data_IF_351501266379
#
_entry.id   IF_351501266379
#
_cell.length_a   1.000
_cell.length_b   1.000
_cell.length_c   1.000
_cell.angle_alpha   90.00
_cell.angle_beta   90.00
_cell.angle_gamma   90.00
#
_symmetry.space_group_name_H-M   'P 1'
#
loop_
_entity.id
_entity.type
_entity.pdbx_description
1 polymer ?
#
# COMPACT_ATOMS: atom_id res chain seq x y z
N UNK A 1 14.51 -61.81 32.80
CA UNK A 1 13.66 -62.04 31.82
C UNK A 1 13.09 -60.97 30.19
N UNK A 2 11.60 -61.01 31.25
CA UNK A 2 10.44 -60.39 30.96
C UNK A 2 10.97 -58.57 30.72
N UNK A 3 12.12 -58.20 31.33
CA UNK A 3 11.80 -56.80 31.08
C UNK A 3 13.05 -56.43 29.78
N UNK A 4 14.45 -57.30 29.60
CA UNK A 4 14.80 -57.06 28.24
C UNK A 4 14.40 -57.24 26.64
N UNK A 5 13.22 -58.18 26.95
CA UNK A 5 12.12 -58.15 25.60
C UNK A 5 10.98 -57.55 25.37
N UNK A 6 10.89 -56.47 26.56
CA UNK A 6 9.72 -54.80 26.71
C UNK A 6 10.72 -54.04 26.36
N UNK A 7 11.58 -54.07 26.41
CA UNK A 7 12.99 -52.84 25.73
C UNK A 7 13.66 -53.24 24.88
N UNK A 8 13.53 -54.73 23.35
CA UNK A 8 13.85 -54.73 22.32
C UNK A 8 13.05 -54.40 21.58
N UNK A 9 11.19 -55.20 22.22
CA UNK A 9 10.09 -54.36 21.20
C UNK A 9 10.05 -52.94 21.04
N UNK A 10 10.23 -52.15 22.72
CA UNK A 10 10.44 -51.01 22.37
C UNK A 10 11.08 -49.94 21.21
N UNK A 11 12.29 -50.75 21.78
CA UNK A 11 13.58 -50.52 20.48
C UNK A 11 13.54 -50.81 19.22
N UNK A 12 12.38 -51.82 19.10
CA UNK A 12 12.28 -52.10 17.61
C UNK A 12 11.17 -51.22 16.88
N UNK A 13 10.08 -50.89 17.94
CA UNK A 13 9.19 -50.07 17.57
C UNK A 13 9.50 -48.80 17.61
N UNK A 14 10.44 -48.24 17.87
CA UNK A 14 10.87 -46.94 18.03
C UNK A 14 11.72 -46.79 16.64
N UNK A 15 12.77 -47.48 16.22
CA UNK A 15 13.65 -47.72 14.77
C UNK A 15 12.69 -47.96 13.58
N UNK A 16 11.20 -48.42 13.76
CA UNK A 16 10.68 -49.11 12.58
C UNK A 16 9.84 -47.30 12.18
N UNK A 17 9.28 -46.56 13.53
CA UNK A 17 8.67 -44.98 13.73
C UNK A 17 9.92 -43.86 13.10
N UNK A 18 11.00 -44.17 13.62
CA UNK A 18 11.88 -43.14 13.38
C UNK A 18 12.53 -43.54 11.93
N UNK A 19 12.56 -44.79 10.84
CA UNK A 19 12.41 -45.25 9.79
C UNK A 19 11.16 -44.68 8.79
N UNK A 20 10.22 -44.53 9.23
CA UNK A 20 8.91 -44.14 8.83
C UNK A 20 9.25 -42.85 8.49
N UNK A 21 9.23 -42.01 9.71
CA UNK A 21 9.33 -40.44 9.39
C UNK A 21 10.38 -40.20 8.28
N UNK A 22 11.69 -41.00 8.43
CA UNK A 22 12.55 -40.61 7.54
C UNK A 22 12.40 -40.53 5.71
N UNK A 23 11.51 -41.74 5.84
CA UNK A 23 11.05 -41.97 4.55
C UNK A 23 10.07 -41.29 4.06
N UNK A 24 9.05 -40.33 4.93
CA UNK A 24 8.47 -39.77 4.82
C UNK A 24 8.49 -38.20 4.56
N UNK A 25 10.02 -37.63 5.16
CA UNK A 25 10.45 -36.65 4.90
C UNK A 25 11.43 -36.57 3.55
N UNK A 26 12.11 -37.73 3.30
CA UNK A 26 12.62 -38.16 1.44
C UNK A 26 11.68 -37.72 0.58
N UNK A 27 9.90 -38.14 1.15
CA UNK A 27 9.19 -37.96 -0.27
C UNK A 27 8.41 -36.53 -0.28
N UNK A 28 8.66 -35.75 1.02
CA UNK A 28 8.21 -34.51 0.69
C UNK A 28 9.49 -33.59 0.06
N UNK A 29 10.93 -33.64 0.53
CA UNK A 29 11.80 -33.59 -0.20
C UNK A 29 12.31 -33.30 -1.73
N UNK A 30 12.15 -34.91 -2.09
CA UNK A 30 11.50 -35.06 -3.61
C UNK A 30 10.52 -34.56 -4.58
N UNK A 31 9.43 -33.97 -3.80
CA UNK A 31 8.15 -33.23 -4.62
C UNK A 31 8.34 -31.85 -4.34
N UNK A 32 9.23 -31.50 -3.18
CA UNK A 32 9.84 -29.86 -3.61
C UNK A 32 11.05 -29.71 -4.60
N UNK A 33 11.66 -30.69 -4.69
CA UNK A 33 12.53 -30.53 -5.54
C UNK A 33 12.12 -31.15 -6.99
N UNK A 34 10.72 -31.69 -7.15
CA UNK A 34 10.29 -32.02 -8.42
C UNK A 34 9.49 -30.82 -9.06
N UNK A 35 8.88 -30.21 -7.84
CA UNK A 35 8.19 -28.67 -8.01
C UNK A 35 9.07 -27.93 -8.71
N UNK A 36 10.34 -27.55 -7.98
CA UNK A 36 11.41 -26.22 -8.46
C UNK A 36 12.17 -26.50 -9.87
N UNK A 37 12.12 -28.30 -10.14
CA UNK A 37 12.59 -28.33 -11.72
C UNK A 37 11.42 -28.24 -12.43
N UNK A 38 10.15 -28.03 -12.10
CA UNK A 38 9.13 -28.21 -13.06
C UNK A 38 9.00 -29.49 -13.55
N UNK A 39 9.62 -30.93 -13.02
CA UNK A 39 9.38 -32.13 -13.22
C UNK A 39 7.91 -33.15 -12.67
N UNK A 40 6.89 -32.14 -13.83
CA UNK A 40 6.04 -32.80 -13.49
C UNK A 40 5.01 -34.00 -13.03
N UNK A 41 5.79 -34.91 -14.06
CA UNK A 41 5.64 -36.43 -13.80
C UNK A 41 5.73 -36.88 -12.80
N UNK A 42 7.13 -36.29 -12.24
CA UNK A 42 7.55 -36.92 -11.13
C UNK A 42 6.59 -36.14 -9.66
N UNK A 43 6.42 -34.94 -9.30
CA UNK A 43 5.51 -34.27 -8.53
C UNK A 43 3.96 -34.71 -8.94
N UNK A 44 3.61 -35.69 -9.56
CA UNK A 44 2.19 -35.82 -9.57
C UNK A 44 2.48 -37.65 -9.16
N UNK A 45 3.17 -38.00 -9.05
CA UNK A 45 3.68 -39.14 -8.51
C UNK A 45 4.08 -38.77 -6.43
N UNK A 46 4.13 -38.13 -6.25
CA UNK A 46 3.86 -37.74 -5.26
C UNK A 46 2.66 -36.46 -4.56
N UNK A 47 1.94 -36.24 -5.26
CA UNK A 47 1.22 -35.48 -4.96
C UNK A 47 -0.40 -35.90 -3.86
N UNK A 48 -0.63 -37.30 -3.93
CA UNK A 48 -1.55 -38.25 -3.43
C UNK A 48 -0.64 -37.80 -2.17
N UNK A 49 -1.64 -38.04 -0.61
CA UNK A 49 -1.37 -37.74 0.64
C UNK A 49 -0.57 -39.25 1.00
N UNK A 50 -0.16 -39.25 2.42
CA UNK A 50 0.53 -40.52 2.54
C UNK A 50 0.71 -40.71 3.89
N UNK A 51 0.03 -39.45 4.67
CA UNK A 51 -0.45 -39.74 6.25
C UNK A 51 1.10 -38.51 6.89
N UNK A 52 2.23 -37.92 6.17
CA UNK A 52 2.44 -37.26 6.54
C UNK A 52 1.78 -35.87 6.81
N UNK A 53 2.53 -34.89 8.29
CA UNK A 53 2.15 -33.55 8.63
C UNK A 53 1.85 -32.97 6.95
N UNK A 54 3.08 -32.80 6.03
CA UNK A 54 3.01 -32.01 5.23
C UNK A 54 2.83 -32.35 3.90
N UNK A 55 1.81 -33.11 3.77
CA UNK A 55 1.29 -33.54 2.67
C UNK A 55 0.52 -32.73 1.91
N UNK A 56 -0.02 -31.44 2.14
CA UNK A 56 -0.93 -30.59 1.97
C UNK A 56 0.08 -30.05 0.74
N UNK A 57 1.41 -30.04 0.92
CA UNK A 57 2.50 -29.27 0.43
C UNK A 57 2.77 -29.71 -1.42
N UNK A 58 3.11 -30.70 -1.19
CA UNK A 58 3.11 -31.70 -2.76
C UNK A 58 1.83 -31.57 -3.22
N UNK A 59 0.83 -31.94 -2.55
CA UNK A 59 -1.13 -31.56 -3.23
C UNK A 59 -0.76 -30.32 -3.83
N UNK A 60 -0.54 -28.98 -2.91
CA UNK A 60 -0.42 -27.53 -3.61
C UNK A 60 0.06 -27.56 -4.93
N UNK A 61 1.46 -27.84 -4.95
CA UNK A 61 2.60 -27.77 -5.84
C UNK A 61 2.02 -28.56 -6.87
N UNK A 62 1.17 -29.43 -6.75
CA UNK A 62 1.16 -30.27 -8.08
C UNK A 62 -0.22 -29.46 -8.81
N UNK A 63 -1.16 -28.79 -7.66
CA UNK A 63 -2.61 -27.77 -8.05
C UNK A 63 -1.76 -26.76 -8.19
N UNK A 64 -1.44 -25.59 -7.86
CA UNK A 64 -0.24 -24.82 -8.64
C UNK A 64 0.09 -24.79 -9.72
N UNK A 65 0.40 -25.99 -10.40
CA UNK A 65 1.73 -26.34 -11.42
C UNK A 65 0.07 -26.61 -12.67
N UNK A 66 -0.78 -27.34 -12.23
CA UNK A 66 -1.91 -27.45 -12.94
C UNK A 66 -2.79 -25.98 -13.43
N UNK A 67 -2.65 -25.24 -12.64
CA UNK A 67 -3.54 -23.88 -12.52
C UNK A 67 -2.66 -22.86 -13.55
N UNK A 68 -1.24 -23.07 -13.83
CA UNK A 68 -0.49 -22.01 -14.13
C UNK A 68 -0.74 -22.49 -16.15
N UNK A 69 -1.46 -23.89 -16.27
CA UNK A 69 -1.73 -24.33 -17.59
C UNK A 69 -3.67 -24.62 -17.54
N UNK A 70 -4.23 -24.03 -18.31
CA UNK A 70 -5.93 -24.12 -17.99
C UNK A 70 -6.51 -24.95 -18.77
N UNK A 71 -5.45 -26.11 -19.76
CA UNK A 71 -5.99 -27.41 -20.05
C UNK A 71 -5.81 -28.33 -18.94
N UNK A 72 -5.14 -28.17 -17.79
CA UNK A 72 -4.59 -29.36 -17.31
C UNK A 72 -5.83 -28.96 -16.05
N UNK A 73 -6.04 -27.94 -15.98
CA UNK A 73 -6.53 -27.91 -14.24
C UNK A 73 -8.17 -29.15 -14.40
N UNK A 74 -8.35 -29.67 -13.27
CA UNK A 74 -9.59 -30.66 -12.70
C UNK A 74 -9.99 -29.06 -11.20
N UNK A 75 -11.32 -28.86 -12.16
CA UNK A 75 -11.77 -27.76 -10.94
C UNK A 75 -12.19 -28.72 -10.12
N UNK A 76 -12.60 -29.94 -9.94
CA UNK A 76 -13.31 -30.41 -8.88
C UNK A 76 -12.00 -31.03 -7.55
N UNK A 77 -10.77 -31.33 -8.09
CA UNK A 77 -9.53 -31.59 -6.96
C UNK A 77 -9.10 -30.42 -6.27
N UNK A 78 -9.46 -29.67 -7.17
CA UNK A 78 -8.74 -28.08 -6.93
C UNK A 78 -9.66 -27.98 -5.60
N UNK A 79 -10.91 -27.68 -6.03
CA UNK A 79 -12.02 -27.28 -4.74
C UNK A 79 -11.89 -28.42 -3.46
N UNK A 80 -11.89 -29.55 -4.04
CA UNK A 80 -11.59 -30.64 -2.70
C UNK A 80 -10.20 -30.39 -2.07
N UNK A 81 -9.40 -29.67 -2.03
CA UNK A 81 -8.34 -29.38 -2.19
C UNK A 81 -8.37 -28.05 -1.17
N UNK A 82 -9.35 -27.11 -1.86
CA UNK A 82 -9.37 -25.42 -1.16
C UNK A 82 -10.54 -26.00 -0.07
N UNK A 83 -11.22 -26.96 0.36
CA UNK A 83 -12.48 -27.18 1.29
C UNK A 83 -11.68 -28.02 2.71
N UNK A 84 -10.62 -29.09 2.35
CA UNK A 84 -10.09 -29.41 3.39
C UNK A 84 -8.82 -28.99 3.57
N UNK A 85 -8.47 -27.92 3.49
CA UNK A 85 -7.27 -27.03 3.70
C UNK A 85 -8.28 -25.80 4.25
N UNK A 86 -8.96 -25.39 4.84
CA UNK A 86 -9.88 -23.88 4.13
C UNK A 86 -9.26 -23.67 5.70
N UNK A 87 -9.13 -22.10 5.53
CA UNK A 87 -8.28 -21.05 6.63
C UNK A 87 -6.65 -21.07 6.75
N UNK A 88 -6.57 -21.96 5.95
CA UNK A 88 -4.53 -22.37 6.04
C UNK A 88 -4.31 -21.56 5.15
N UNK A 89 -3.10 -21.17 5.07
CA UNK A 89 -2.61 -20.35 4.08
C UNK A 89 -2.28 -20.84 2.45
N UNK A 90 -1.31 -22.07 2.28
CA UNK A 90 -2.08 -22.76 1.22
C UNK A 90 -2.97 -22.54 0.09
N UNK A 91 -4.60 -22.94 1.50
CA UNK A 91 -5.55 -22.77 0.36
C UNK A 91 -5.97 -21.57 -0.13
N UNK A 92 -5.50 -20.51 0.46
CA UNK A 92 -5.73 -18.88 0.44
C UNK A 92 -4.80 -18.80 -0.76
N UNK A 93 -3.44 -19.27 -0.55
CA UNK A 93 -2.34 -18.96 -1.52
C UNK A 93 -3.19 -19.75 -3.36
N UNK A 94 -3.27 -20.64 -3.03
CA UNK A 94 -3.74 -21.61 -4.36
C UNK A 94 -5.43 -20.90 -5.04
N UNK A 95 -6.15 -20.20 -4.17
CA UNK A 95 -7.31 -19.79 -4.29
C UNK A 95 -6.64 -18.50 -5.08
N UNK A 96 -6.16 -17.78 -4.65
CA UNK A 96 -5.58 -16.64 -5.45
C UNK A 96 -4.83 -17.07 -6.39
N UNK A 97 -3.54 -18.18 -6.78
CA UNK A 97 -3.56 -18.25 -7.82
C UNK A 97 -4.44 -18.48 -9.14
N UNK A 98 -5.40 -19.52 -8.42
CA UNK A 98 -6.89 -19.67 -9.69
C UNK A 98 -7.26 -18.98 -9.88
N UNK A 99 -7.67 -17.89 -9.28
CA UNK A 99 -8.34 -16.54 -9.32
C UNK A 99 -7.53 -15.53 -10.43
N UNK A 100 -6.08 -15.45 -10.42
CA UNK A 100 -5.47 -14.67 -11.15
C UNK A 100 -5.27 -15.65 -12.72
N UNK A 101 -5.98 -16.61 -12.46
CA UNK A 101 -5.46 -17.83 -14.01
C UNK A 101 -7.37 -16.98 -14.19
N UNK A 102 -7.92 -17.25 -14.17
CA UNK A 102 -9.35 -16.92 -14.15
C UNK A 102 -9.48 -15.91 -14.85
N UNK A 103 -9.09 -14.89 -13.55
CA UNK A 103 -9.56 -13.19 -14.61
C UNK A 103 -8.28 -12.65 -15.68
N UNK A 104 -7.53 -13.30 -16.06
CA UNK A 104 -6.54 -13.25 -16.87
C UNK A 104 -7.29 -13.72 -18.01
N UNK A 105 -8.26 -14.62 -17.98
CA UNK A 105 -8.89 -15.13 -18.81
C UNK A 105 -10.36 -14.50 -19.27
N UNK A 106 -10.50 -13.93 -18.51
CA UNK A 106 -12.03 -13.19 -18.33
C UNK A 106 -13.47 -14.59 -17.82
N UNK A 107 -13.15 -15.54 -17.03
CA UNK A 107 -13.86 -15.63 -16.57
C UNK A 107 -14.78 -15.99 -15.40
N UNK A 108 -15.29 -14.96 -15.31
CA UNK A 108 -16.15 -14.24 -14.97
C UNK A 108 -16.97 -14.57 -14.06
N UNK A 109 -17.39 -15.89 -14.66
CA UNK A 109 -18.32 -16.59 -13.89
C UNK A 109 -18.10 -17.70 -12.64
N UNK A 110 -17.00 -18.82 -12.95
CA UNK A 110 -16.18 -19.18 -11.89
C UNK A 110 -15.54 -18.53 -11.42
N UNK A 111 -15.12 -17.16 -11.21
CA UNK A 111 -14.17 -16.23 -10.51
C UNK A 111 -15.59 -15.72 -9.51
N UNK A 112 -16.08 -15.07 -10.01
CA UNK A 112 -17.40 -14.78 -9.11
C UNK A 112 -17.99 -15.80 -8.09
N UNK A 113 -18.04 -16.78 -8.25
CA UNK A 113 -18.19 -17.88 -7.77
C UNK A 113 -17.31 -18.11 -6.20
N UNK A 114 -15.77 -17.85 -6.75
CA UNK A 114 -15.11 -18.75 -6.24
C UNK A 114 -14.64 -17.17 -5.50
N UNK A 115 -14.10 -16.22 -5.40
CA UNK A 115 -14.17 -15.16 -4.72
C UNK A 115 -14.16 -14.86 -3.39
N UNK A 116 -15.61 -14.95 -3.25
CA UNK A 116 -16.24 -14.75 -1.89
C UNK A 116 -15.02 -15.61 -0.94
N UNK A 117 -14.54 -16.56 -1.06
CA UNK A 117 -13.91 -17.60 -0.18
C UNK A 117 -12.66 -16.89 0.18
N UNK A 118 -11.92 -16.13 -0.50
CA UNK A 118 -11.01 -15.36 -0.74
C UNK A 118 -10.95 -14.26 0.59
N UNK A 119 -10.16 -14.80 1.84
CA UNK A 119 -10.12 -13.98 3.26
C UNK A 119 -9.73 -12.38 2.73
N UNK A 120 -8.28 -12.47 2.43
CA UNK A 120 -7.69 -11.81 2.23
C UNK A 120 -6.89 -11.40 0.52
N UNK A 121 -8.05 -10.79 -0.25
CA UNK A 121 -8.05 -9.99 -1.57
C UNK A 121 -6.50 -9.59 -2.00
N UNK A 122 -5.37 -9.78 -2.10
CA UNK A 122 -4.36 -8.83 -2.98
C UNK A 122 -5.53 -7.65 -4.16
N UNK A 123 -4.52 -6.78 -3.96
CA UNK A 123 -4.87 -5.63 -4.80
C UNK A 123 -5.15 -6.04 -6.70
N UNK A 124 -4.66 -7.40 -6.95
CA UNK A 124 -4.91 -7.30 -8.66
C UNK A 124 -6.06 -8.11 -8.46
N UNK A 125 -6.07 -9.07 -7.58
CA UNK A 125 -7.52 -9.47 -7.09
C UNK A 125 -8.84 -8.93 -6.94
N UNK A 126 -8.50 -8.01 -6.46
CA UNK A 126 -9.67 -6.65 -6.38
C UNK A 126 -10.18 -6.33 -7.69
N UNK A 127 -9.20 -5.78 -8.48
CA UNK A 127 -8.87 -5.34 -9.53
C UNK A 127 -9.91 -6.56 -10.67
N UNK A 128 -9.45 -7.35 -10.28
CA UNK A 128 -10.10 -8.55 -11.61
C UNK A 128 -11.65 -8.76 -10.49
N UNK A 129 -11.89 -8.30 -9.31
CA UNK A 129 -13.19 -8.83 -8.96
C UNK A 129 -14.04 -7.47 -9.65
N UNK A 130 -13.51 -6.15 -9.66
CA UNK A 130 -14.49 -5.15 -10.33
C UNK A 130 -14.02 -5.40 -11.66
N UNK A 131 -13.10 -6.10 -12.57
CA UNK A 131 -14.13 -5.98 -14.01
C UNK A 131 -15.17 -7.21 -13.93
N UNK A 132 -14.88 -8.39 -13.22
CA UNK A 132 -16.16 -9.11 -13.06
C UNK A 132 -17.41 -8.96 -12.85
N UNK A 133 -17.55 -8.17 -11.66
CA UNK A 133 -18.84 -6.99 -11.64
C UNK A 133 -19.67 -6.35 -12.87
N UNK A 134 -18.66 -5.33 -12.99
CA UNK A 134 -18.44 -4.76 -14.19
C UNK A 134 -19.28 -5.87 -15.75
N UNK A 135 -18.63 -6.59 -16.12
CA UNK A 135 -19.08 -7.47 -17.16
C UNK A 135 -20.27 -8.20 -17.20
N UNK A 136 -20.68 -8.62 -15.64
CA UNK A 136 -22.34 -8.74 -15.25
C UNK A 136 -22.92 -7.91 -15.01
N UNK A 137 -22.77 -6.05 -15.58
CA UNK A 137 -23.50 -5.64 -15.33
C UNK A 137 -23.90 -4.59 -14.40
N UNK A 138 -22.89 -4.66 -13.35
CA UNK A 138 -23.13 -4.04 -11.78
C UNK A 138 -22.69 -2.52 -11.98
N UNK A 139 -23.73 -1.71 -12.47
CA UNK A 139 -23.54 -0.36 -12.22
C UNK A 139 -22.72 0.79 -11.01
N UNK A 140 -22.69 -0.43 -10.18
CA UNK A 140 -22.27 0.17 -8.65
C UNK A 140 -20.31 0.06 -8.61
N UNK A 141 -20.19 -0.66 -9.10
CA UNK A 141 -19.02 -1.25 -9.25
C UNK A 141 -17.40 -0.30 -9.08
N UNK A 142 -18.10 1.14 -10.44
CA UNK A 142 -17.19 2.09 -11.00
C UNK A 142 -17.11 2.69 -9.98
N UNK A 143 -18.27 3.37 -8.95
CA UNK A 143 -18.30 3.76 -7.58
C UNK A 143 -17.45 3.68 -6.50
N UNK A 144 -17.43 2.50 -6.74
CA UNK A 144 -17.11 1.73 -5.35
C UNK A 144 -15.39 1.23 -5.70
N UNK A 145 -14.65 1.42 -7.27
CA UNK A 145 -13.50 0.91 -7.62
C UNK A 145 -12.92 2.70 -7.33
N UNK A 146 -13.86 3.82 -7.34
CA UNK A 146 -13.17 5.40 -7.97
C UNK A 146 -12.01 5.17 -6.44
N UNK A 147 -12.26 4.87 -5.46
CA UNK A 147 -11.12 5.14 -4.73
C UNK A 147 -9.63 4.31 -4.92
N UNK A 148 -9.50 3.54 -5.65
CA UNK A 148 -8.41 3.23 -6.19
C UNK A 148 -7.47 4.09 -7.37
N UNK A 149 -8.31 4.74 -8.00
CA UNK A 149 -7.80 6.13 -8.39
C UNK A 149 -6.54 6.96 -7.61
N UNK A 150 -7.01 7.17 -6.50
CA UNK A 150 -6.15 7.63 -5.58
C UNK A 150 -5.42 7.12 -4.93
N UNK A 151 -5.46 5.88 -4.66
CA UNK A 151 -4.13 4.81 -3.97
C UNK A 151 -3.05 3.88 -4.62
N UNK A 152 -3.79 3.61 -5.50
CA UNK A 152 -2.60 2.86 -6.57
C UNK A 152 -1.65 3.58 -6.71
N UNK A 153 -0.16 3.40 -6.37
CA UNK A 153 1.13 4.27 -6.85
C UNK A 153 1.40 2.72 -7.83
N UNK A 154 1.62 1.05 -7.53
CA UNK A 154 2.19 0.55 -8.02
C UNK A 154 0.83 -0.25 -8.57
N UNK A 155 0.43 0.09 -9.95
CA UNK A 155 -0.87 -0.27 -10.81
C UNK A 155 -0.51 -1.70 -11.33
N UNK A 156 -1.12 -3.02 -10.41
CA UNK A 156 -1.27 -4.62 -11.20
C UNK A 156 -1.86 -3.58 -12.75
N UNK A 157 -1.38 -5.12 -13.72
CA UNK A 157 -1.98 -5.09 -14.79
C UNK A 157 -3.46 -5.29 -14.66
N UNK A 158 -3.96 -5.69 -13.94
CA UNK A 158 -5.49 -6.49 -13.62
C UNK A 158 -6.44 -4.84 -13.41
N UNK A 159 -5.65 -3.48 -12.55
CA UNK A 159 -6.48 -2.73 -12.30
C UNK A 159 -6.48 -1.90 -13.65
N UNK A 160 -5.78 -2.03 -14.92
CA UNK A 160 -5.75 -1.05 -15.67
C UNK A 160 -6.83 -0.82 -16.64
N UNK A 161 -7.55 -1.96 -16.56
CA UNK A 161 -9.05 -1.60 -17.47
C UNK A 161 -10.24 -0.79 -16.71
N UNK A 162 -10.05 -1.32 -15.38
CA UNK A 162 -11.07 -0.24 -14.22
C UNK A 162 -10.75 0.79 -14.42
N UNK A 163 -9.31 1.24 -13.91
CA UNK A 163 -9.01 2.70 -14.16
C UNK A 163 -9.26 3.25 -15.70
N UNK A 164 -8.90 2.56 -16.69
CA UNK A 164 -9.73 3.45 -17.98
C UNK A 164 -11.27 3.39 -18.15
N UNK A 165 -12.25 2.40 -17.62
CA UNK A 165 -13.40 2.24 -17.38
C UNK A 165 -13.69 3.57 -16.58
N UNK A 166 -12.96 4.12 -15.77
CA UNK A 166 -13.07 5.62 -15.15
C UNK A 166 -12.89 6.70 -15.49
N UNK A 167 -12.04 7.11 -16.83
CA UNK A 167 -11.88 7.65 -17.43
C UNK A 167 -12.89 8.05 -18.63
N UNK A 168 -13.08 6.90 -18.98
CA UNK A 168 -14.11 6.66 -20.12
C UNK A 168 -15.62 7.03 -19.83
N UNK A 169 -15.63 7.01 -18.89
CA UNK A 169 -17.20 6.81 -18.26
C UNK A 169 -17.34 8.65 -17.72
N UNK A 170 -16.41 9.45 -17.56
CA UNK A 170 -15.75 10.45 -17.04
C UNK A 170 -16.01 10.91 -15.32
N UNK A 171 -16.07 9.89 -14.97
CA UNK A 171 -15.77 9.61 -13.74
C UNK A 171 -14.22 10.27 -12.47
N UNK A 172 -13.63 10.73 -13.40
CA UNK A 172 -11.84 11.14 -13.08
C UNK A 172 -12.53 12.23 -14.53
N UNK A 173 -11.96 13.39 -13.62
CA UNK A 173 -11.64 14.99 -14.15
C UNK A 173 -10.34 14.51 -14.34
N UNK A 174 -9.69 15.74 -15.61
CA UNK A 174 -8.43 15.72 -16.25
C UNK A 174 -8.10 16.04 -15.16
N UNK A 175 -7.75 17.13 -13.71
CA UNK A 175 -7.22 17.43 -12.88
C UNK A 175 -6.62 15.97 -11.87
N UNK A 176 -8.24 15.26 -11.94
CA UNK A 176 -7.17 14.57 -11.18
C UNK A 176 -6.45 13.43 -11.99
N UNK A 177 -6.76 13.27 -13.29
CA UNK A 177 -5.49 12.46 -13.77
C UNK A 177 -4.22 13.32 -13.95
N UNK A 178 -4.27 14.71 -13.96
CA UNK A 178 -2.85 15.38 -13.67
C UNK A 178 -2.69 14.70 -12.04
N UNK A 179 -3.38 15.25 -11.31
CA UNK A 179 -2.51 14.75 -9.59
C UNK A 179 -2.19 13.36 -9.73
N UNK A 180 -2.83 12.35 -10.53
CA UNK A 180 -2.37 11.13 -10.76
C UNK A 180 -0.93 10.87 -11.16
N UNK A 181 -0.83 11.57 -12.27
CA UNK A 181 0.55 11.65 -13.20
C UNK A 181 1.20 12.55 -12.21
N UNK A 182 1.33 13.36 -11.20
CA UNK A 182 2.22 14.06 -10.46
C UNK A 182 2.75 13.41 -9.92
N UNK A 183 1.99 12.38 -8.55
CA UNK A 183 1.85 11.52 -7.85
C UNK A 183 2.77 10.07 -8.36
N UNK A 184 2.57 9.89 -9.44
CA UNK A 184 3.40 8.91 -10.19
C UNK A 184 4.79 9.26 -10.02
N UNK A 185 4.82 10.39 -10.87
CA UNK A 185 6.13 10.98 -11.09
C UNK A 185 6.69 11.06 -9.20
N UNK A 186 6.11 11.73 -8.46
CA UNK A 186 7.35 11.61 -7.18
C UNK A 186 7.31 10.47 -6.77
N UNK A 187 6.49 9.40 -7.14
CA UNK A 187 6.68 8.12 -7.03
C UNK A 187 8.06 7.01 -7.28
N UNK A 188 8.43 7.89 -8.63
CA UNK A 188 9.53 7.71 -9.26
C UNK A 188 9.14 6.69 -10.42
N UNK A 189 7.82 6.49 -10.57
CA UNK A 189 6.89 5.31 -11.49
C UNK A 189 6.92 6.04 -12.89
N UNK A 190 8.00 6.44 -13.52
CA UNK A 190 7.79 7.48 -14.98
C UNK A 190 7.07 6.75 -16.39
N UNK A 191 7.03 5.33 -15.65
CA UNK A 191 6.54 4.29 -17.24
C UNK A 191 4.83 4.40 -16.99
N UNK A 192 4.71 4.59 -15.45
CA UNK A 192 2.80 4.49 -15.39
C UNK A 192 2.14 6.22 -15.43
N UNK A 193 3.42 6.90 -14.48
CA UNK A 193 3.06 8.20 -15.31
C UNK A 193 2.68 8.59 -16.88
N UNK A 194 3.89 8.29 -17.88
CA UNK A 194 3.17 8.58 -19.06
C UNK A 194 2.23 7.94 -19.36
N UNK A 195 1.81 6.64 -18.88
CA UNK A 195 0.81 5.89 -19.78
C UNK A 195 -0.93 6.72 -18.70
N UNK A 196 -0.47 7.19 -17.54
CA UNK A 196 -1.80 8.18 -16.71
C UNK A 196 -1.98 8.85 -17.75
N UNK A 197 -0.88 10.12 -17.87
CA UNK A 197 -1.03 10.98 -19.25
C UNK A 197 -1.65 10.71 -20.30
N UNK A 198 -1.56 9.22 -21.13
CA UNK A 198 -2.25 9.14 -22.53
C UNK A 198 -3.33 9.90 -21.99
N UNK A 199 -3.98 9.18 -20.96
CA UNK A 199 -5.25 9.67 -20.62
C UNK A 199 -5.91 10.81 -20.92
N UNK A 200 -5.27 11.78 -20.71
CA UNK A 200 -5.45 13.20 -20.57
C UNK A 200 -6.36 13.40 -22.02
N UNK A 201 -7.28 14.46 -21.94
CA UNK A 201 -7.58 15.40 -23.27
C UNK A 201 -6.21 15.63 -24.07
N UNK A 202 -6.39 15.15 -25.51
CA UNK A 202 -5.60 15.40 -26.34
C UNK A 202 -4.92 16.51 -26.57
N UNK A 203 -5.81 18.31 -26.18
CA UNK A 203 -5.03 19.22 -26.20
C UNK A 203 -4.06 19.39 -24.89
N UNK A 204 -4.10 18.29 -23.92
CA UNK A 204 -3.35 18.36 -22.53
C UNK A 204 -2.47 17.39 -22.57
N UNK A 205 -2.26 16.49 -23.18
CA UNK A 205 -1.35 15.22 -23.41
C UNK A 205 0.07 15.79 -23.65
N UNK A 206 1.06 15.74 -22.68
CA UNK A 206 2.53 15.79 -22.96
C UNK A 206 2.84 15.23 -23.50
N UNK A 207 4.20 15.54 -24.15
CA UNK A 207 4.94 14.89 -24.97
C UNK A 207 5.64 13.72 -23.93
N UNK A 208 5.83 12.13 -24.13
CA UNK A 208 6.61 11.53 -23.53
C UNK A 208 8.22 11.98 -22.89
N UNK A 209 8.81 12.53 -23.82
CA UNK A 209 9.69 12.93 -23.57
C UNK A 209 10.15 13.99 -22.52
N UNK A 210 8.80 14.53 -22.63
CA UNK A 210 9.08 16.20 -21.62
C UNK A 210 8.65 15.88 -20.11
N UNK A 211 7.99 14.95 -19.89
CA UNK A 211 8.14 14.11 -18.81
C UNK A 211 9.24 13.26 -18.16
N UNK A 212 9.90 12.74 -19.18
CA UNK A 212 11.25 12.38 -18.78
C UNK A 212 12.19 13.11 -18.70
N UNK A 213 12.41 14.45 -19.22
CA UNK A 213 13.42 15.53 -19.22
C UNK A 213 12.98 16.43 -17.81
N UNK A 214 11.79 16.60 -17.54
CA UNK A 214 11.70 17.39 -16.46
C UNK A 214 11.85 16.42 -15.50
N UNK A 215 11.65 14.84 -15.16
CA UNK A 215 12.34 14.35 -14.31
C UNK A 215 13.78 14.06 -13.98
N UNK A 216 14.44 13.50 -15.20
CA UNK A 216 15.84 13.54 -15.37
C UNK A 216 16.89 14.78 -14.98
N UNK A 217 16.64 16.27 -15.52
CA UNK A 217 17.26 17.19 -14.63
C UNK A 217 16.33 18.22 -14.61
N UNK A 218 15.57 18.44 -13.30
CA UNK A 218 14.84 19.22 -12.67
C UNK A 218 15.22 20.54 -13.24
N UNK A 219 16.64 20.56 -12.71
CA UNK A 219 16.98 21.59 -12.98
C UNK A 219 17.10 22.44 -13.79
N UNK A 220 18.00 21.84 -15.43
CA UNK A 220 18.11 22.45 -16.02
C UNK A 220 17.01 22.81 -16.98
N UNK A 221 15.79 21.92 -16.85
CA UNK A 221 14.48 21.86 -17.44
C UNK A 221 13.65 23.28 -16.60
N UNK A 222 13.88 23.66 -15.52
CA UNK A 222 13.19 24.72 -15.25
C UNK A 222 13.81 26.02 -15.53
N UNK A 223 15.41 25.95 -15.89
CA UNK A 223 16.18 26.94 -16.28
C UNK A 223 15.76 27.24 -17.94
N UNK A 224 15.37 26.18 -18.40
CA UNK A 224 15.61 26.16 -19.79
C UNK A 224 13.75 26.47 -20.11
N UNK A 225 13.20 26.64 -19.34
CA UNK A 225 11.52 26.88 -19.80
C UNK A 225 11.29 27.98 -20.41
N UNK A 226 10.48 27.59 -21.97
CA UNK A 226 10.32 29.04 -22.37
C UNK A 226 9.63 29.86 -21.75
N UNK A 227 9.38 31.31 -22.21
CA UNK A 227 8.82 32.35 -21.80
C UNK A 227 6.66 32.15 -21.58
N UNK A 228 6.29 31.71 -22.20
CA UNK A 228 5.19 31.11 -22.33
C UNK A 228 4.37 29.72 -21.77
N UNK A 229 5.57 28.64 -21.23
CA UNK A 229 5.82 27.69 -20.38
C UNK A 229 4.07 27.82 -19.96
N UNK A 230 4.05 28.56 -19.12
CA UNK A 230 2.45 28.59 -18.66
C UNK A 230 1.27 28.90 -19.04
N UNK A 231 1.23 28.85 -20.60
CA UNK A 231 -0.08 29.05 -21.53
C UNK A 231 -0.84 28.24 -21.65
N UNK A 232 -0.09 26.89 -21.45
CA UNK A 232 -1.10 25.03 -21.75
C UNK A 232 -0.43 24.61 -20.24
N UNK A 233 -1.51 23.73 -19.93
CA UNK A 233 -1.91 23.06 -18.77
C UNK A 233 -0.50 22.09 -18.81
N UNK A 234 -0.38 21.55 -19.68
CA UNK A 234 1.21 20.42 -19.68
C UNK A 234 2.09 21.16 -19.44
N UNK A 235 2.18 22.46 -20.03
CA UNK A 235 3.56 23.66 -19.25
C UNK A 235 3.89 23.72 -17.99
N UNK A 236 2.34 23.91 -17.11
CA UNK A 236 2.33 24.63 -15.93
C UNK A 236 2.82 23.19 -14.97
N UNK A 237 2.22 22.19 -15.39
CA UNK A 237 2.35 20.56 -14.48
C UNK A 237 3.70 20.18 -14.60
N UNK A 238 4.43 20.23 -16.10
CA UNK A 238 5.81 19.17 -15.99
C UNK A 238 6.66 20.62 -15.40
N UNK A 239 6.31 21.98 -15.25
CA UNK A 239 7.11 22.70 -14.00
C UNK A 239 6.76 22.37 -12.84
N UNK A 240 5.49 21.93 -12.54
CA UNK A 240 5.38 21.91 -11.11
C UNK A 240 6.06 20.12 -10.63
N UNK A 241 6.12 19.17 -11.47
CA UNK A 241 6.43 18.32 -11.54
C UNK A 241 8.25 18.36 -11.38
N UNK A 242 8.60 19.08 -12.20
CA UNK A 242 10.25 19.63 -11.91
C UNK A 242 10.61 20.10 -10.77
N UNK A 243 10.12 21.07 -10.24
CA UNK A 243 10.06 21.62 -8.77
C UNK A 243 10.31 20.64 -7.91
N UNK A 244 8.57 19.97 -7.76
CA UNK A 244 8.66 18.48 -7.17
C UNK A 244 10.11 17.98 -6.81
N UNK A 245 10.44 17.71 -7.99
CA UNK A 245 11.70 16.82 -8.24
C UNK A 245 12.70 17.15 -7.64
N UNK A 246 12.99 18.45 -8.32
CA UNK A 246 14.57 19.44 -7.66
C UNK A 246 14.29 19.32 -6.06
N UNK A 247 13.30 19.47 -5.65
CA UNK A 247 12.82 19.92 -3.90
C UNK A 247 13.66 18.90 -3.49
N UNK A 248 13.84 17.52 -3.86
CA UNK A 248 14.29 16.73 -3.21
C UNK A 248 15.50 16.66 -3.24
N UNK A 249 16.42 16.98 -3.97
CA UNK A 249 17.93 17.08 -4.14
C UNK A 249 18.30 18.78 -3.80
N UNK A 250 17.56 19.35 -3.96
CA UNK A 250 17.90 20.95 -3.66
C UNK A 250 16.83 21.51 -3.34
N UNK A 251 16.14 21.70 -2.34
CA UNK A 251 15.14 22.60 -1.58
C UNK A 251 15.15 23.63 -1.95
N UNK A 252 16.34 24.43 -1.35
CA UNK A 252 16.37 25.75 -1.68
C UNK A 252 16.66 26.09 -3.47
N UNK A 253 17.17 25.89 -4.30
CA UNK A 253 17.19 25.84 -5.45
C UNK A 253 15.78 25.16 -6.08
N UNK A 254 15.45 24.74 -5.51
CA UNK A 254 13.50 24.62 -5.52
C UNK A 254 13.11 25.88 -5.70
N UNK A 255 12.76 26.07 -4.47
CA UNK A 255 11.98 27.45 -3.70
C UNK A 255 12.65 28.71 -4.57
N UNK A 256 14.42 28.52 -5.08
CA UNK A 256 14.62 30.32 -5.50
C UNK A 256 13.82 30.41 -7.49
N UNK A 257 13.76 29.03 -7.53
CA UNK A 257 13.28 29.14 -8.80
C UNK A 257 11.85 28.82 -8.92
N UNK A 258 10.89 28.65 -8.17
CA UNK A 258 9.84 28.74 -7.51
C UNK A 258 8.98 30.50 -7.77
N UNK A 259 9.88 30.74 -6.52
CA UNK A 259 9.96 32.76 -6.38
C UNK A 259 9.61 33.21 -8.27
N UNK A 260 10.53 32.93 -8.83
CA UNK A 260 10.82 33.22 -10.07
C UNK A 260 9.69 33.17 -11.34
N UNK A 261 8.24 31.93 -10.58
CA UNK A 261 7.30 31.78 -11.77
C UNK A 261 6.07 31.59 -10.97
N UNK A 262 6.09 31.86 -9.74
CA UNK A 262 4.98 31.52 -9.01
C UNK A 262 3.52 32.16 -9.29
N UNK A 263 3.72 33.32 -10.15
CA UNK A 263 2.67 34.20 -10.28
C UNK A 263 2.04 33.97 -11.92
N UNK A 264 2.71 32.59 -12.55
CA UNK A 264 2.28 31.50 -13.34
C UNK A 264 1.59 30.66 -13.49
N UNK A 265 1.14 30.96 -11.76
CA UNK A 265 0.79 29.43 -11.46
C UNK A 265 -0.89 30.01 -10.64
N UNK A 266 -1.86 28.78 -10.80
CA UNK A 266 -3.17 29.08 -9.98
C UNK A 266 -3.01 28.68 -8.67
N UNK A 267 -3.39 29.32 -7.93
CA UNK A 267 -3.74 29.39 -6.26
C UNK A 267 -3.14 27.58 -5.90
N UNK A 268 -3.96 26.82 -6.55
CA UNK A 268 -3.93 25.53 -6.29
C UNK A 268 -2.44 24.63 -6.78
N UNK A 269 -2.03 25.26 -8.23
CA UNK A 269 -0.82 24.92 -8.50
C UNK A 269 -0.15 25.45 -7.77
N UNK A 270 0.10 26.68 -7.12
CA UNK A 270 1.04 27.47 -5.97
C UNK A 270 1.27 26.62 -4.53
N UNK A 271 0.15 26.41 -4.16
CA UNK A 271 0.11 25.48 -3.07
C UNK A 271 0.06 24.06 -3.55
N UNK A 272 -0.02 23.43 -4.24
CA UNK A 272 0.91 22.27 -4.66
C UNK A 272 2.41 22.48 -4.59
N UNK A 273 2.86 23.18 -5.84
CA UNK A 273 4.84 23.51 -5.43
C UNK A 273 5.02 23.29 -4.44
N UNK A 274 4.24 24.56 -3.42
CA UNK A 274 4.79 25.51 -2.04
C UNK A 274 4.62 23.72 -1.05
N UNK A 275 3.91 23.41 -1.34
CA UNK A 275 3.55 21.91 -0.35
C UNK A 275 4.91 21.03 -0.34
N UNK A 276 5.02 20.57 -1.84
CA UNK A 276 6.34 19.77 -2.14
C UNK A 276 7.57 20.29 -1.49
N UNK A 277 8.28 21.92 -1.85
CA UNK A 277 9.18 22.02 -1.39
C UNK A 277 9.03 22.49 0.13
N UNK A 278 8.14 22.57 0.89
CA UNK A 278 7.83 22.30 2.37
C UNK A 278 7.72 21.22 2.98
N UNK A 279 7.53 19.92 2.27
CA UNK A 279 7.56 18.57 2.99
C UNK A 279 9.18 18.22 3.05
N UNK A 280 9.69 18.79 1.59
CA UNK A 280 11.78 18.27 2.02
C UNK A 280 11.99 19.32 2.85
N UNK A 281 11.72 20.28 2.77
CA UNK A 281 12.26 21.12 3.84
C UNK A 281 11.93 20.33 5.10
N UNK A 282 10.99 20.14 5.38
CA UNK A 282 10.68 20.13 6.57
C UNK A 282 11.42 18.50 7.08
N UNK A 283 11.67 17.62 6.43
CA UNK A 283 12.00 16.01 6.72
C UNK A 283 13.71 16.27 6.94
N UNK A 284 14.29 17.75 6.03
CA UNK A 284 15.50 18.36 6.49
C UNK A 284 15.68 19.35 7.80
N UNK A 285 14.54 19.49 8.54
CA UNK A 285 14.78 20.36 9.46
C UNK A 285 14.82 21.24 8.84
N UNK A 286 14.68 22.08 8.54
CA UNK A 286 15.15 23.58 7.52
C UNK A 286 13.78 24.41 8.26
N UNK A 287 14.40 25.88 8.94
CA UNK A 287 13.38 26.62 9.63
C UNK A 287 12.35 27.38 8.74
N UNK A 288 12.47 27.17 7.52
CA UNK A 288 11.87 27.90 6.48
C UNK A 288 10.11 26.54 6.13
N UNK A 289 9.99 25.54 6.59
CA UNK A 289 9.41 24.49 6.17
C UNK A 289 7.95 25.18 6.78
N UNK A 290 7.69 25.44 7.92
CA UNK A 290 7.18 25.92 8.38
C UNK A 290 6.11 26.88 7.58
N UNK A 291 7.03 28.13 7.32
CA UNK A 291 6.46 29.45 6.63
C UNK A 291 6.03 28.91 5.15
N UNK A 292 6.63 28.01 4.64
CA UNK A 292 6.18 27.47 2.98
C UNK A 292 4.71 26.60 3.52
N UNK A 293 4.94 25.95 4.23
CA UNK A 293 3.44 24.98 4.56
C UNK A 293 2.51 26.11 4.89
N UNK A 294 2.78 26.57 5.49
CA UNK A 294 1.82 28.00 5.51
C UNK A 294 1.09 28.82 4.08
N UNK A 295 2.06 29.10 3.40
CA UNK A 295 2.16 29.88 2.34
C UNK A 295 1.09 28.78 0.80
N UNK A 296 1.87 27.32 1.23
CA UNK A 296 0.56 26.34 0.49
C UNK A 296 -0.85 26.08 0.89
N UNK A 297 -0.96 26.62 2.07
CA UNK A 297 -2.53 27.34 2.67
C UNK A 297 -3.25 25.33 2.55
N UNK A 298 -4.28 25.46 2.03
CA UNK A 298 -5.07 24.16 2.39
C UNK A 298 -5.13 23.15 1.26
N UNK A 299 -4.01 23.20 0.41
CA UNK A 299 -3.72 22.24 -0.76
C UNK A 299 -3.64 20.43 -0.15
N UNK A 300 -4.64 19.56 -0.86
CA UNK A 300 -4.34 18.58 -1.04
C UNK A 300 -3.21 17.74 -0.93
N UNK A 301 -2.71 17.13 0.27
CA UNK A 301 -1.49 16.56 0.63
C UNK A 301 -1.81 14.73 1.18
N UNK A 302 -0.78 14.36 1.01
CA UNK A 302 -0.44 13.38 1.28
C UNK A 302 -0.53 12.80 2.94
N UNK A 303 -1.05 11.88 3.88
CA UNK A 303 -0.86 11.71 4.90
C UNK A 303 0.40 11.96 5.43
N UNK A 304 1.39 11.38 5.01
CA UNK A 304 2.74 11.84 4.75
C UNK A 304 3.25 13.66 5.12
N UNK A 305 2.50 14.33 4.26
CA UNK A 305 2.95 15.37 4.05
C UNK A 305 2.43 15.96 5.08
N UNK A 306 0.70 16.00 5.30
CA UNK A 306 0.39 16.69 6.44
C UNK A 306 0.76 16.30 7.82
N UNK A 307 1.53 15.01 8.39
CA UNK A 307 2.02 14.42 9.09
C UNK A 307 3.16 15.35 9.27
N UNK A 308 4.42 16.07 8.10
CA UNK A 308 5.14 16.31 8.42
C UNK A 308 4.96 18.13 8.11
N UNK A 309 3.80 18.55 8.20
CA UNK A 309 3.18 19.82 8.14
C UNK A 309 2.81 20.24 9.67
N UNK A 310 2.44 18.93 10.09
CA UNK A 310 2.29 19.01 11.83
C UNK A 310 3.44 19.04 12.57
N UNK A 311 4.45 18.10 12.42
CA UNK A 311 5.70 18.46 12.88
C UNK A 311 6.33 20.06 12.61
N UNK A 312 6.92 20.52 11.43
CA UNK A 312 7.17 21.80 10.96
C UNK A 312 6.37 22.52 11.80
N UNK A 313 5.17 22.17 12.40
CA UNK A 313 3.87 23.78 13.32
C UNK A 313 4.86 22.96 14.62
N UNK A 314 4.96 21.97 15.19
CA UNK A 314 5.55 21.36 16.35
C UNK A 314 6.96 22.24 16.58
N UNK A 315 8.00 22.13 15.59
CA UNK A 315 8.83 22.69 15.78
C UNK A 315 9.20 24.56 15.60
N UNK A 316 8.03 24.70 15.34
CA UNK A 316 8.20 26.60 15.31
C UNK A 316 7.15 27.00 16.59
N UNK A 317 7.08 25.72 17.35
CA UNK A 317 5.76 26.00 18.49
C UNK A 317 4.31 26.80 18.33
N UNK A 318 3.87 26.85 17.01
CA UNK A 318 2.78 27.24 16.44
C UNK A 318 1.54 26.33 16.81
N UNK A 319 0.79 26.40 17.92
CA UNK A 319 0.29 25.67 18.50
C UNK A 319 -1.28 25.33 17.53
N UNK A 320 -1.78 26.73 17.19
CA UNK A 320 -2.79 26.80 15.84
C UNK A 320 -2.62 25.83 14.50
N UNK A 321 -1.26 25.63 14.57
CA UNK A 321 -0.90 24.91 12.94
C UNK A 321 -0.50 23.33 13.48
N UNK A 322 -0.55 23.17 14.70
CA UNK A 322 -0.75 21.60 14.77
C UNK A 322 -1.55 21.16 14.98
N UNK A 323 -2.88 22.09 15.86
CA UNK A 323 -4.01 21.85 15.25
C UNK A 323 -4.90 21.37 14.19
N UNK A 324 -4.52 22.88 13.52
CA UNK A 324 -5.39 22.81 12.00
C UNK A 324 -4.43 21.43 10.86
N UNK A 325 -3.14 21.09 11.64
CA UNK A 325 -3.03 19.97 10.55
C UNK A 325 -3.27 18.72 11.03
N UNK A 326 -3.59 18.85 12.10
CA UNK A 326 -3.69 17.17 12.42
C UNK A 326 -5.05 16.83 12.43
N UNK A 327 -6.09 17.97 12.90
CA UNK A 327 -7.02 18.08 12.25
C UNK A 327 -7.85 17.86 10.64
N UNK A 328 -6.92 17.82 9.89
CA UNK A 328 -7.24 17.82 8.59
C UNK A 328 -6.96 15.93 8.09
N UNK A 329 -6.28 15.57 8.99
CA UNK A 329 -5.45 14.21 9.28
C UNK A 329 -6.94 13.55 8.97
N UNK A 330 -6.71 12.40 8.12
CA UNK A 330 -7.71 11.40 7.92
C UNK A 330 -8.07 10.75 9.06
N UNK A 331 -9.67 10.46 9.87
CA UNK A 331 -9.42 9.91 10.72
C UNK A 331 -8.63 8.81 11.63
N UNK A 332 -8.37 7.45 10.62
CA UNK A 332 -7.37 6.26 10.45
C UNK A 332 -5.88 7.02 11.01
N UNK A 333 -5.37 7.76 10.62
CA UNK A 333 -4.53 8.96 10.89
C UNK A 333 -4.55 9.84 11.84
N UNK A 334 -4.91 10.08 12.41
CA UNK A 334 -5.46 11.45 13.50
C UNK A 334 -6.07 10.43 14.59
N UNK A 335 -5.98 9.41 14.42
CA UNK A 335 -6.79 8.55 15.72
C UNK A 335 -5.45 7.77 16.28
N UNK A 336 -4.65 7.53 15.77
CA UNK A 336 -3.32 7.23 15.91
C UNK A 336 -2.91 7.86 17.37
N UNK A 337 -2.01 7.17 18.58
CA UNK A 337 -1.57 7.49 19.99
C UNK A 337 -1.10 8.53 19.99
N UNK A 338 -0.01 8.20 18.92
CA UNK A 338 1.20 10.11 18.33
C UNK A 338 0.24 11.42 18.31
N UNK A 339 -0.43 11.66 16.98
CA UNK A 339 -1.44 12.51 17.15
C UNK A 339 -2.37 12.89 17.26
N UNK A 340 -3.21 12.47 18.12
CA UNK A 340 -4.21 12.20 19.81
C UNK A 340 -3.37 13.03 20.51
N UNK A 341 -2.17 12.23 21.15
CA UNK A 341 -1.38 12.82 22.28
C UNK A 341 -0.85 14.80 21.86
N UNK A 342 -0.71 14.65 20.79
CA UNK A 342 0.04 16.12 20.02
C UNK A 342 -1.23 17.52 19.65
N UNK A 343 -2.02 16.51 19.12
CA UNK A 343 -3.59 16.96 19.43
C UNK A 343 -4.06 17.99 20.85
N UNK A 344 -4.07 16.36 21.66
CA UNK A 344 -4.46 17.13 23.09
C UNK A 344 -3.28 18.09 23.73
N UNK A 345 -2.03 17.88 23.10
CA UNK A 345 -0.96 19.10 23.67
C UNK A 345 -1.43 20.32 23.09
N UNK A 346 -2.09 20.41 21.31
CA UNK A 346 -2.24 21.91 21.35
C UNK A 346 -3.10 22.38 21.21
N UNK A 347 -4.31 21.86 21.78
CA UNK A 347 -5.66 22.20 22.86
C UNK A 347 -5.71 23.03 24.07
N UNK A 348 -4.94 21.74 24.77
CA UNK A 348 -4.61 22.53 25.90
C UNK A 348 -3.73 24.09 25.78
N UNK A 349 -2.86 23.97 24.93
CA UNK A 349 -1.77 24.67 24.93
C UNK A 349 -2.57 26.45 24.33
N UNK A 350 -3.75 26.00 23.51
CA UNK A 350 -5.03 27.10 23.41
C UNK A 350 -6.02 27.12 24.10
N UNK A 351 -5.58 26.76 25.60
CA UNK A 351 -6.95 26.90 26.51
C UNK A 351 -8.32 26.17 26.54
N UNK A 352 -8.04 25.02 26.22
CA UNK A 352 -9.22 24.30 25.59
C UNK A 352 -8.51 22.93 26.66
N UNK A 353 -8.71 23.13 28.06
CA UNK A 353 -8.31 22.21 28.77
C UNK A 353 -9.72 20.65 28.95
N UNK A 354 -10.89 20.83 28.89
CA UNK A 354 -11.72 19.91 28.58
C UNK A 354 -11.18 18.89 27.15
N UNK A 355 -11.24 19.58 26.27
CA UNK A 355 -10.80 18.76 24.92
C UNK A 355 -9.53 18.58 24.72
N UNK A 356 -8.77 18.79 25.33
CA UNK A 356 -7.31 18.21 26.07
C UNK A 356 -7.72 16.76 26.64
N UNK A 357 -7.74 17.09 27.94
CA UNK A 357 -8.45 16.09 29.02
C UNK A 357 -9.05 14.58 28.23
N UNK A 358 -10.00 14.90 27.47
CA UNK A 358 -10.46 13.91 26.33
C UNK A 358 -9.89 13.06 25.69
N UNK A 359 -8.98 13.90 25.07
CA UNK A 359 -8.02 13.17 23.82
C UNK A 359 -6.98 12.35 24.81
N UNK A 360 -6.23 12.66 25.75
CA UNK A 360 -5.28 12.12 26.85
C UNK A 360 -6.07 10.53 27.48
N UNK A 361 -7.48 10.97 27.57
CA UNK A 361 -8.30 9.97 28.52
C UNK A 361 -8.32 8.61 27.65
N UNK A 362 -8.81 8.81 25.87
CA UNK A 362 -8.73 7.73 25.18
C UNK A 362 -7.77 7.50 24.56
N UNK A 363 -6.16 7.34 24.86
CA UNK A 363 -5.39 7.16 24.46
C UNK A 363 -4.29 6.62 26.04
N UNK A 364 -4.58 7.13 27.05
CA UNK A 364 -4.05 7.00 28.53
C UNK A 364 -4.25 5.13 28.63
N UNK A 365 -3.34 4.50 29.43
CA UNK A 365 -3.77 3.31 30.48
C UNK A 365 -3.14 2.46 29.77
N UNK A 366 -2.41 2.07 28.58
CA UNK A 366 -1.62 1.71 28.07
C UNK A 366 -0.47 1.60 27.90
N UNK A 367 0.38 0.19 28.11
CA UNK A 367 1.96 0.52 28.52
C UNK A 367 2.85 1.07 26.69
N UNK A 368 2.14 2.01 26.50
CA UNK A 368 3.21 2.55 25.22
C UNK A 368 3.32 3.67 25.32
N UNK A 369 4.12 4.70 24.46
CA UNK A 369 5.07 5.84 24.49
C UNK A 369 4.07 6.68 24.95
N UNK A 370 3.18 7.24 23.70
CA UNK A 370 2.36 8.43 23.97
C UNK A 370 1.10 8.14 24.84
N UNK A 371 0.65 7.14 25.68
CA UNK A 371 -0.38 6.69 26.33
C UNK A 371 0.38 7.46 27.76
N UNK A 372 1.99 6.83 28.03
CA UNK A 372 2.08 7.11 29.28
C UNK A 372 2.02 8.37 29.85
N UNK A 373 2.46 9.30 28.31
CA UNK A 373 2.85 10.73 28.06
C UNK A 373 1.09 10.95 28.17
N UNK A 374 0.53 10.44 27.97
CA UNK A 374 -0.90 11.44 27.89
C UNK A 374 -1.48 11.06 29.69
N UNK A 375 -1.06 9.87 30.18
CA UNK A 375 -1.40 9.65 31.96
C UNK A 375 -0.39 10.61 32.30
N UNK A 376 0.64 11.02 32.31
CA UNK A 376 1.18 12.31 33.02
C UNK A 376 0.73 13.39 33.20
N UNK A 377 0.38 14.02 31.94
CA UNK A 377 -0.93 15.17 31.62
C UNK A 377 -2.17 15.21 32.15
N UNK A 378 -2.46 14.02 32.38
CA UNK A 378 -4.01 14.08 33.25
C UNK A 378 -3.07 13.57 35.12
N UNK A 379 -2.10 14.14 35.05
CA UNK A 379 -1.96 13.91 36.72
C UNK A 379 -1.10 11.98 37.25
N UNK A 380 -1.98 11.51 36.48
CA UNK A 380 -1.56 9.69 36.56
C UNK A 380 -0.38 9.98 36.74
N UNK A 381 0.06 9.07 38.05
CA UNK A 381 1.69 8.54 38.07
C UNK A 381 1.43 7.37 37.32
N UNK A 382 2.86 6.98 37.10
CA UNK A 382 3.49 5.75 36.37
C UNK A 382 3.25 4.61 37.80
N UNK A 383 2.37 3.91 37.87
CA UNK A 383 2.25 2.32 39.19
C UNK A 383 3.44 1.47 38.27
N UNK A 384 4.18 1.59 38.84
CA UNK A 384 4.96 0.20 38.63
C UNK A 384 4.44 -1.05 38.33
N UNK A 385 3.34 -1.52 37.87
CA UNK A 385 2.71 -2.74 37.76
C UNK A 385 3.25 -3.76 37.28
N UNK A 386 4.59 -4.36 37.03
CA UNK A 386 4.99 -5.47 36.39
C UNK A 386 3.40 -6.28 36.44
N UNK A 387 3.23 -6.67 34.91
CA UNK A 387 1.93 -7.31 34.98
C UNK A 387 1.85 -8.99 35.72
N UNK A 388 1.69 -9.22 36.83
CA UNK A 388 1.89 -10.58 38.03
C UNK A 388 2.40 -11.74 36.69
N UNK A 389 1.73 -12.07 35.52
CA UNK A 389 1.95 -12.96 34.52
C UNK A 389 3.20 -12.83 33.80
N UNK A 390 3.88 -12.27 33.85
CA UNK A 390 5.35 -11.79 33.02
C UNK A 390 6.57 -12.53 34.02
N UNK A 391 6.41 -13.15 34.86
CA UNK A 391 7.25 -13.61 35.54
C UNK A 391 7.46 -15.35 36.15
N UNK A 392 5.83 -16.00 35.46
CA UNK A 392 5.52 -17.16 35.81
C UNK A 392 6.54 -18.10 34.12
#
# INVERSE_FOLDING_TARGET
MKNSVRAAIAAVLWAVLAAQADTGDERILAARDAARSGDRARLAAYAAPAGHVLDPYPEYWWLSAQVARPADIDPAALREFLERNRGAWLAEKLRGEWLRGLGRRGEWGTFAIEYPFLEQPEQDLQCYQFQARLANGDGMALAEARPLWFNLVDTPESCVPVLQTLVREALVSPDEIWARVRRLMEAKRNTHARYAASWLPADQVPAPSDLDKAAANPAGYLDRLPPNFSATRPGRELALIALARLARDDTLGAYVRYQRMDERFSPAERGYALGQIAWQAAQRLMPEAHTWYRAAGDTPMSDEQIAWRARAALRAGDWKGVRSAIEAMPASLREQPDWAYWLGRAQAALGKQDAARRLFEQIGGHPAFYSILADEELGRGFEEGVPEGLLA
#
